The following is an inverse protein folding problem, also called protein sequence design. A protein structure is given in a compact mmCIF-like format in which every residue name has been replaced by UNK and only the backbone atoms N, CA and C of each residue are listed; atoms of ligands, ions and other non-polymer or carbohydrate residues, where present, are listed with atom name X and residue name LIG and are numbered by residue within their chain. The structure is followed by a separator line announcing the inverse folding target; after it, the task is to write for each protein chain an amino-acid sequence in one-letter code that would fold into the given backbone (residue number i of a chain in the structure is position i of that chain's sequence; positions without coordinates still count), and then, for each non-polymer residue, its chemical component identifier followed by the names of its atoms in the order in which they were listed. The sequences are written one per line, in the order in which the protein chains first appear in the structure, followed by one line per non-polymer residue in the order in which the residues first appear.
data_IF_372995708914
#
_entry.id   IF_372995708914
#
_cell.length_a   1.000
_cell.length_b   1.000
_cell.length_c   1.000
_cell.angle_alpha   90.00
_cell.angle_beta   90.00
_cell.angle_gamma   90.00
#
_symmetry.space_group_name_H-M   'P 1'
#
loop_
_entity.id
_entity.type
_entity.pdbx_description
1 polymer ?
#
# COMPACT_ATOMS: atom_id res chain seq x y z
N UNK A 1 -8.78 24.27 1.40
CA UNK A 1 -8.12 24.12 2.88
C UNK A 1 -7.41 22.57 2.34
N UNK A 2 -5.83 22.58 2.62
CA UNK A 2 -5.09 21.47 2.50
C UNK A 2 -5.50 20.81 3.73
N UNK A 3 -5.42 19.41 3.76
CA UNK A 3 -4.70 18.41 4.24
C UNK A 3 -4.29 17.02 3.59
N UNK A 4 -3.20 17.64 3.10
CA UNK A 4 -2.49 16.08 2.45
C UNK A 4 -1.07 16.09 3.02
N UNK A 5 -0.83 17.16 3.98
CA UNK A 5 0.42 17.97 4.12
C UNK A 5 1.15 17.06 5.33
N UNK A 6 -0.04 16.62 6.28
CA UNK A 6 0.30 15.44 7.42
C UNK A 6 0.95 14.50 7.33
N UNK A 7 1.15 13.98 6.53
CA UNK A 7 2.26 12.79 6.14
C UNK A 7 3.68 12.62 6.33
N UNK A 8 4.33 14.16 6.02
CA UNK A 8 5.58 14.18 5.46
C UNK A 8 6.39 14.43 6.80
N UNK A 9 5.50 14.19 8.12
CA UNK A 9 6.32 14.63 9.33
C UNK A 9 7.03 12.99 9.91
N UNK A 10 6.81 11.65 9.68
CA UNK A 10 6.72 10.69 10.01
C UNK A 10 8.12 10.75 9.47
N UNK A 11 9.86 10.32 10.22
CA UNK A 11 10.73 10.47 9.69
C UNK A 11 10.96 9.24 9.13
N UNK A 12 10.74 9.17 7.43
CA UNK A 12 11.21 8.04 6.52
C UNK A 12 12.83 7.34 7.82
N UNK A 13 12.26 5.98 7.70
CA UNK A 13 13.71 5.41 8.60
C UNK A 13 14.55 5.11 7.32
N UNK A 14 15.88 5.09 7.88
CA UNK A 14 17.28 5.66 6.94
C UNK A 14 17.73 4.41 6.96
N UNK A 15 18.07 4.11 5.24
CA UNK A 15 17.96 2.87 4.83
C UNK A 15 19.23 1.62 5.38
N UNK A 16 19.17 1.14 6.39
CA UNK A 16 20.42 0.08 6.95
C UNK A 16 20.74 -0.40 5.82
N UNK A 17 22.75 -0.82 5.59
CA UNK A 17 23.15 -1.94 4.83
C UNK A 17 22.35 -3.47 4.50
N UNK A 18 21.85 -3.96 3.69
CA UNK A 18 21.22 -4.92 3.83
C UNK A 18 19.43 -5.05 3.69
N UNK A 19 19.57 -3.68 3.77
CA UNK A 19 17.61 -3.69 3.57
C UNK A 19 17.38 -3.59 1.71
N UNK A 20 18.21 -3.36 1.27
CA UNK A 20 17.87 -4.32 -0.40
C UNK A 20 18.13 -5.44 -0.44
N UNK A 21 18.84 -6.30 0.08
CA UNK A 21 18.50 -7.58 -0.21
C UNK A 21 17.75 -8.07 0.57
N UNK A 22 17.03 -7.58 1.65
CA UNK A 22 15.99 -8.48 2.29
C UNK A 22 14.34 -7.90 1.55
N UNK A 23 14.53 -6.48 1.02
CA UNK A 23 13.37 -6.13 0.29
C UNK A 23 13.85 -7.03 -1.55
N UNK A 24 14.37 -7.71 -1.88
CA UNK A 24 14.52 -8.36 -3.02
C UNK A 24 14.31 -9.63 -2.63
N UNK A 25 14.51 -10.20 -1.89
CA UNK A 25 13.96 -11.64 -1.27
C UNK A 25 12.37 -11.72 -1.27
N UNK A 26 11.68 -10.33 -1.13
CA UNK A 26 10.17 -10.61 -0.92
C UNK A 26 10.04 -10.06 -2.19
N UNK A 27 10.30 -8.95 -2.71
CA UNK A 27 9.59 -8.46 -4.22
C UNK A 27 10.62 -8.73 -5.29
N UNK A 28 11.77 -9.22 -5.42
CA UNK A 28 12.28 -9.69 -6.25
C UNK A 28 13.48 -8.44 -6.68
N UNK A 29 14.69 -8.74 -7.48
CA UNK A 29 15.68 -7.64 -8.02
C UNK A 29 15.04 -6.74 -8.85
N UNK A 30 14.09 -6.89 -10.00
CA UNK A 30 13.68 -6.44 -11.02
C UNK A 30 12.54 -5.84 -10.70
N UNK A 31 12.13 -4.57 -10.69
CA UNK A 31 10.93 -4.01 -10.21
C UNK A 31 10.48 -3.91 -11.67
N UNK A 32 8.71 -4.05 -11.54
CA UNK A 32 8.19 -4.07 -12.67
C UNK A 32 8.22 -2.34 -13.92
N UNK A 33 7.80 -2.40 -14.78
CA UNK A 33 8.48 -1.82 -16.08
C UNK A 33 7.14 0.08 -15.70
N UNK A 34 6.38 -0.82 -15.21
CA UNK A 34 4.42 0.19 -14.73
C UNK A 34 4.70 0.10 -13.26
N UNK A 35 4.25 1.36 -12.58
CA UNK A 35 3.62 2.06 -11.70
C UNK A 35 2.74 1.33 -10.85
N UNK A 36 1.69 1.48 -10.27
CA UNK A 36 0.80 0.91 -9.53
C UNK A 36 -0.50 1.69 -9.95
N UNK A 37 -0.35 2.76 -9.97
CA UNK A 37 -0.73 3.71 -10.87
C UNK A 37 -1.39 3.82 -12.29
N UNK A 38 -0.31 3.47 -13.09
CA UNK A 38 -0.29 2.86 -14.46
C UNK A 38 -0.50 1.59 -14.93
N UNK A 39 -0.70 0.66 -13.84
CA UNK A 39 -1.16 -0.01 -14.06
C UNK A 39 -2.54 -0.16 -13.84
N UNK A 40 -3.65 -0.30 -14.64
CA UNK A 40 -4.79 -0.21 -14.72
C UNK A 40 -5.65 -1.34 -13.77
N UNK A 41 -6.82 -1.54 -13.85
CA UNK A 41 -7.64 -2.49 -13.53
C UNK A 41 -7.87 -4.08 -13.52
N UNK A 42 -6.82 -4.15 -14.14
CA UNK A 42 -6.44 -5.08 -14.88
C UNK A 42 -5.99 -6.23 -13.20
N UNK A 43 -5.59 -5.68 -12.11
CA UNK A 43 -6.08 -6.18 -10.64
C UNK A 43 -7.59 -7.00 -10.51
N UNK A 44 -7.28 -7.98 -10.55
CA UNK A 44 -8.56 -9.09 -10.14
C UNK A 44 -8.92 -7.89 -8.32
N UNK A 45 -9.65 -7.12 -9.16
CA UNK A 45 -10.32 -6.41 -7.70
C UNK A 45 -11.90 -7.17 -7.72
N UNK A 46 -11.68 -7.94 -6.57
CA UNK A 46 -12.32 -9.11 -5.62
C UNK A 46 -13.73 -8.39 -5.43
N UNK A 47 -14.79 -8.98 -6.35
CA UNK A 47 -16.19 -8.30 -6.32
C UNK A 47 -16.79 -8.32 -4.75
N UNK A 48 -15.57 -8.79 -3.99
CA UNK A 48 -15.62 -9.24 -2.42
C UNK A 48 -15.05 -7.87 -1.68
N UNK A 49 -14.65 -6.89 -2.25
CA UNK A 49 -14.29 -5.47 -1.81
C UNK A 49 -15.55 -4.64 -1.22
N UNK A 50 -16.48 -4.71 -0.87
CA UNK A 50 -17.88 -3.94 -0.50
C UNK A 50 -18.19 -4.73 0.43
N UNK A 51 -18.27 -6.12 0.08
CA UNK A 51 -18.60 -7.40 1.71
C UNK A 51 -17.21 -6.86 2.75
N UNK A 52 -16.20 -6.68 2.04
CA UNK A 52 -15.03 -6.71 3.03
C UNK A 52 -15.51 -5.44 3.80
N UNK A 53 -15.31 -4.46 2.85
CA UNK A 53 -15.40 -3.13 3.75
C UNK A 53 -16.84 -3.03 4.76
N UNK A 54 -17.89 -3.77 4.40
CA UNK A 54 -19.35 -3.65 5.72
C UNK A 54 -18.77 -4.94 6.60
N UNK A 55 -17.87 -5.50 6.38
CA UNK A 55 -17.43 -6.93 7.70
C UNK A 55 -16.58 -5.80 8.43
N UNK A 56 -15.69 -4.55 8.14
CA UNK A 56 -15.05 -3.71 8.92
C UNK A 56 -15.66 -2.89 10.19
N UNK A 57 -17.07 -2.70 9.91
CA UNK A 57 -18.42 -2.13 10.85
C UNK A 57 -17.91 -2.16 12.16
N UNK A 58 -17.48 -1.75 13.30
CA UNK A 58 -17.36 -1.89 14.63
C UNK A 58 -18.79 -1.73 14.96
N UNK A 59 -19.24 -3.21 15.88
CA UNK A 59 -20.51 -3.36 16.54
C UNK A 59 -21.00 -2.47 17.03
N UNK A 60 -20.78 -1.30 17.64
CA UNK A 60 -20.89 -0.31 18.48
C UNK A 60 -21.58 0.94 17.56
N UNK A 61 -21.78 0.59 16.73
CA UNK A 61 -22.39 2.16 15.40
C UNK A 61 -23.71 1.27 15.40
N UNK A 62 -24.41 2.22 16.38
CA UNK A 62 -25.91 2.10 17.01
C UNK A 62 -26.24 3.54 17.82
#
# INVERSE_FOLDING_TARGET
MSSADDRSDIPRPVRRPGDAARLARIFGEVLPETTGDERGDDRDTPSNTDDWLRSQVPPHHG
#
